data_IF_588554596734
#
_entry.id   IF_588554596734
#
_cell.length_a   1.000
_cell.length_b   1.000
_cell.length_c   1.000
_cell.angle_alpha   90.00
_cell.angle_beta   90.00
_cell.angle_gamma   90.00
#
_symmetry.space_group_name_H-M   'P 1'
#
loop_
_entity.id
_entity.type
_entity.pdbx_description
1 polymer ?
#
# COMPACT_ATOMS: atom_id res chain seq x y z
N UNK A 1 -0.15 3.21 -22.76
CA UNK A 1 1.54 2.60 -23.08
C UNK A 1 1.28 2.14 -21.38
N UNK A 2 1.15 2.60 -20.06
CA UNK A 2 1.31 2.44 -18.54
C UNK A 2 0.62 1.14 -18.46
N UNK A 3 0.03 0.81 -18.91
CA UNK A 3 -0.57 -0.02 -18.73
C UNK A 3 -0.05 -1.42 -18.43
N UNK A 4 0.26 -1.59 -19.92
CA UNK A 4 1.03 -2.33 -20.43
C UNK A 4 2.23 -3.56 -19.69
N UNK A 5 3.47 -1.99 -19.32
CA UNK A 5 4.81 -1.81 -18.56
C UNK A 5 3.99 -2.63 -17.15
N UNK A 6 2.62 -2.02 -16.55
CA UNK A 6 2.18 -2.13 -15.27
C UNK A 6 1.96 -4.35 -15.23
N UNK A 7 1.66 -4.42 -16.03
CA UNK A 7 1.66 -6.37 -16.58
C UNK A 7 2.56 -6.77 -16.94
N UNK A 8 3.31 -6.06 -17.63
CA UNK A 8 4.62 -7.06 -18.10
C UNK A 8 5.83 -7.23 -16.35
N UNK A 9 5.66 -5.76 -15.70
CA UNK A 9 6.59 -5.98 -14.53
C UNK A 9 5.94 -6.54 -13.16
N UNK A 10 4.68 -6.77 -13.13
CA UNK A 10 3.56 -7.12 -12.24
C UNK A 10 3.71 -8.75 -12.57
N UNK A 11 3.83 -9.34 -13.83
CA UNK A 11 3.83 -10.35 -14.07
C UNK A 11 5.08 -11.27 -14.01
N UNK A 12 6.09 -10.42 -13.65
CA UNK A 12 7.51 -11.08 -13.91
C UNK A 12 7.86 -10.94 -12.16
N UNK A 13 7.95 -9.88 -11.56
CA UNK A 13 7.68 -10.25 -9.85
C UNK A 13 7.19 -11.29 -9.87
N UNK A 14 6.02 -11.50 -10.10
CA UNK A 14 4.97 -12.51 -9.49
C UNK A 14 5.78 -14.07 -9.74
N UNK A 15 6.29 -14.21 -11.33
CA UNK A 15 6.74 -15.10 -11.28
C UNK A 15 7.93 -15.40 -10.73
N UNK A 16 9.26 -14.33 -10.28
CA UNK A 16 10.26 -14.31 -9.25
C UNK A 16 9.97 -14.56 -8.25
N UNK A 17 8.62 -14.18 -7.40
CA UNK A 17 8.24 -14.35 -6.05
C UNK A 17 7.76 -15.43 -5.86
N UNK A 18 7.14 -16.04 -6.54
CA UNK A 18 6.02 -17.24 -6.49
C UNK A 18 6.78 -18.34 -5.43
N UNK A 19 7.98 -18.81 -5.44
CA UNK A 19 8.38 -19.58 -4.29
C UNK A 19 8.11 -18.91 -2.65
N UNK A 20 8.54 -17.60 -2.90
CA UNK A 20 8.50 -17.25 -1.58
C UNK A 20 7.45 -16.41 -1.27
N UNK A 21 6.37 -16.56 -1.98
CA UNK A 21 4.58 -16.43 -1.90
C UNK A 21 4.12 -17.73 -1.53
N UNK A 22 4.76 -18.93 -1.62
CA UNK A 22 4.31 -19.79 -0.57
C UNK A 22 4.85 -20.14 0.70
N UNK A 23 6.35 -19.85 0.71
CA UNK A 23 6.70 -19.70 2.04
C UNK A 23 6.17 -18.81 3.35
N UNK A 24 6.23 -17.52 2.49
CA UNK A 24 5.00 -16.72 3.91
C UNK A 24 3.26 -17.20 3.67
N UNK A 25 2.73 -17.80 2.80
CA UNK A 25 1.65 -17.92 3.27
C UNK A 25 1.80 -19.77 3.94
N UNK A 26 2.46 -20.56 3.85
CA UNK A 26 2.86 -21.89 5.01
C UNK A 26 2.91 -20.40 6.35
N UNK A 27 3.99 -19.61 6.24
CA UNK A 27 4.20 -19.19 7.74
C UNK A 27 3.16 -18.72 8.51
N UNK A 28 2.08 -18.02 7.61
CA UNK A 28 1.65 -17.03 8.00
C UNK A 28 -0.02 -17.98 8.85
N UNK A 29 -0.10 -19.22 7.77
CA UNK A 29 -0.95 -20.31 8.62
C UNK A 29 -0.42 -21.36 10.11
N UNK A 30 1.15 -21.27 9.83
CA UNK A 30 1.47 -21.54 11.02
C UNK A 30 1.15 -20.60 12.19
N UNK A 31 1.71 -19.90 11.99
CA UNK A 31 1.32 -18.87 12.94
C UNK A 31 -0.23 -18.02 13.40
N UNK A 32 -1.18 -18.02 13.01
CA UNK A 32 -2.43 -17.61 12.65
C UNK A 32 -3.33 -18.60 12.30
N UNK A 33 -4.43 -19.46 12.54
CA UNK A 33 -5.32 -20.03 12.18
C UNK A 33 -6.08 -19.17 11.18
N UNK A 34 -6.66 -19.71 9.62
CA UNK A 34 -7.65 -18.87 8.47
C UNK A 34 -6.89 -18.24 7.50
N UNK A 35 -7.34 -17.39 6.81
CA UNK A 35 -6.92 -16.72 5.88
C UNK A 35 -5.67 -16.20 6.12
N UNK A 36 -4.37 -16.81 4.91
CA UNK A 36 -3.46 -16.09 5.00
C UNK A 36 -3.59 -14.37 4.01
N UNK A 37 -4.34 -14.44 3.34
CA UNK A 37 -4.87 -13.15 2.98
C UNK A 37 -6.18 -12.45 3.95
N UNK A 38 -5.43 -11.14 3.61
CA UNK A 38 -6.50 -9.60 4.40
C UNK A 38 -6.74 -9.12 2.99
N UNK A 39 -7.79 -8.61 3.48
CA UNK A 39 -8.58 -7.47 2.18
C UNK A 39 -9.21 -6.27 2.75
N UNK A 40 -8.97 -5.21 2.51
CA UNK A 40 -9.37 -3.74 2.82
C UNK A 40 -10.21 -3.05 1.88
N UNK A 41 -11.50 -2.84 1.90
CA UNK A 41 -12.18 -1.45 0.76
C UNK A 41 -11.18 -0.15 0.44
N UNK A 42 -10.89 0.03 -0.32
CA UNK A 42 -10.38 1.52 -0.95
C UNK A 42 -10.69 2.23 -1.78
N UNK A 43 -10.71 3.33 -2.28
CA UNK A 43 -10.99 3.92 -3.43
C UNK A 43 -10.36 4.14 -4.23
N UNK A 44 -10.69 3.53 -5.05
CA UNK A 44 -10.12 3.11 -6.43
C UNK A 44 -9.92 4.82 -7.48
N UNK A 45 -9.92 3.92 -9.37
CA UNK A 45 -10.54 5.31 -10.16
C UNK A 45 -11.38 5.62 -10.21
N UNK A 46 -12.11 7.06 -10.38
CA UNK A 46 -13.24 7.57 -10.36
C UNK A 46 -14.25 7.31 -8.98
N UNK A 47 -13.34 7.00 -7.93
CA UNK A 47 -14.29 6.73 -6.38
C UNK A 47 -14.75 5.46 -6.59
N UNK A 48 -14.54 4.44 -7.81
CA UNK A 48 -14.66 2.94 -7.07
C UNK A 48 -14.48 2.19 -6.57
N UNK A 49 -14.93 1.68 -5.59
CA UNK A 49 -14.18 0.98 -4.29
C UNK A 49 -13.91 -0.66 -4.98
N UNK A 50 -12.84 -0.89 -4.49
CA UNK A 50 -12.08 -1.84 -4.38
C UNK A 50 -11.53 -2.92 -3.52
N UNK A 51 -11.20 -3.82 -3.46
CA UNK A 51 -10.66 -4.83 -2.24
C UNK A 51 -9.29 -5.12 -2.39
N UNK A 52 -8.33 -3.68 -1.58
CA UNK A 52 -7.18 -3.71 -1.47
C UNK A 52 -6.18 -5.83 -0.74
N UNK A 53 -5.68 -6.08 -1.49
CA UNK A 53 -5.19 -7.25 -0.89
C UNK A 53 -3.90 -7.29 -0.18
N UNK A 54 -3.41 -7.94 0.79
CA UNK A 54 -2.54 -7.89 1.63
C UNK A 54 -2.63 -9.09 2.52
N UNK A 55 -1.20 -9.44 2.35
CA UNK A 55 -0.55 -10.41 3.60
C UNK A 55 -1.52 -10.30 5.13
N UNK A 56 -1.92 -11.23 5.47
CA UNK A 56 -2.50 -10.99 7.09
C UNK A 56 -1.25 -10.65 8.13
N UNK A 57 -1.14 -9.87 8.43
CA UNK A 57 -0.49 -9.63 9.48
C UNK A 57 -0.59 -9.62 11.52
N UNK A 58 -2.11 -9.77 11.54
CA UNK A 58 -2.84 -9.24 12.78
C UNK A 58 -3.65 -10.59 13.18
N UNK A 59 -3.73 -11.20 14.34
CA UNK A 59 -4.57 -12.60 14.61
C UNK A 59 -6.19 -12.35 14.22
N UNK A 60 -6.59 -13.10 14.06
CA UNK A 60 -8.26 -13.17 13.93
C UNK A 60 -8.86 -12.59 15.20
N UNK A 61 -8.89 -13.08 16.50
CA UNK A 61 -9.41 -12.93 17.58
C UNK A 61 -8.87 -12.08 18.42
N UNK A 62 -9.02 -10.95 18.52
CA UNK A 62 -9.08 -10.14 19.17
C UNK A 62 -10.14 -8.80 19.06
N UNK A 63 -10.94 -9.47 19.76
CA UNK A 63 -12.83 -8.06 19.55
C UNK A 63 -11.60 -7.10 20.52
N UNK A 64 -12.47 -5.77 19.65
CA UNK A 64 -12.65 -4.50 20.28
C UNK A 64 -11.29 -4.04 19.81
N UNK A 65 -10.80 -3.38 18.58
CA UNK A 65 -10.66 -2.14 18.59
C UNK A 65 -10.97 -1.53 17.13
N UNK A 66 -12.43 -1.30 17.17
CA UNK A 66 -13.43 -0.69 16.39
C UNK A 66 -13.21 0.74 15.45
N UNK A 67 -11.94 1.15 16.31
CA UNK A 67 -11.07 2.27 15.35
C UNK A 67 -10.08 2.83 15.14
N UNK A 68 -9.28 1.05 15.44
CA UNK A 68 -7.79 1.52 14.74
C UNK A 68 -7.66 1.37 13.54
N UNK A 69 -7.77 3.32 13.07
CA UNK A 69 -7.13 3.07 11.47
C UNK A 69 -5.64 2.87 11.56
N UNK A 70 -5.22 3.58 12.35
CA UNK A 70 -3.79 3.32 12.24
C UNK A 70 -3.00 2.52 13.16
N UNK A 71 -2.20 1.64 12.83
CA UNK A 71 -1.75 0.93 13.10
C UNK A 71 -0.34 1.36 13.97
N UNK A 72 0.01 1.02 15.43
CA UNK A 72 1.20 1.52 16.29
C UNK A 72 2.56 -0.01 15.96
N UNK A 73 3.38 0.51 16.47
CA UNK A 73 4.91 -0.05 16.23
C UNK A 73 5.06 -1.78 16.73
N UNK A 74 4.19 -1.60 17.84
CA UNK A 74 4.34 -2.48 18.64
C UNK A 74 2.51 -3.11 18.63
N UNK A 75 2.20 -3.17 18.35
CA UNK A 75 0.57 -3.67 18.42
C UNK A 75 0.23 -5.04 18.55
N UNK A 76 -0.50 -5.18 19.87
CA UNK A 76 -0.58 -6.63 20.30
C UNK A 76 -1.39 -7.47 19.67
N UNK A 77 -2.09 -6.87 18.25
CA UNK A 77 -2.48 -7.74 17.60
C UNK A 77 -1.84 -8.49 16.89
N UNK A 78 -0.64 -8.23 16.44
CA UNK A 78 0.60 -8.73 15.73
C UNK A 78 1.20 -9.91 16.29
N UNK A 79 0.65 -10.88 15.29
CA UNK A 79 1.44 -12.02 15.52
C UNK A 79 3.03 -12.87 15.46
N UNK A 80 3.85 -13.15 15.98
CA UNK A 80 5.30 -13.32 15.73
C UNK A 80 6.21 -13.52 14.80
N UNK A 81 6.78 -12.19 14.35
CA UNK A 81 7.31 -12.38 12.29
C UNK A 81 6.80 -11.35 11.82
N UNK A 82 5.29 -11.07 12.21
CA UNK A 82 4.05 -9.81 11.51
C UNK A 82 5.06 -8.44 11.04
N UNK A 83 6.18 -7.99 11.97
CA UNK A 83 6.54 -6.73 12.13
C UNK A 83 8.10 -7.20 11.50
N UNK A 84 8.48 -8.18 10.78
CA UNK A 84 9.57 -8.32 9.64
C UNK A 84 7.94 -8.04 8.23
N UNK A 85 7.78 -8.52 8.19
CA UNK A 85 6.65 -8.57 6.95
C UNK A 85 6.20 -7.09 6.88
N UNK A 86 6.14 -6.40 7.93
CA UNK A 86 5.43 -5.13 7.39
C UNK A 86 6.62 -4.09 7.24
N UNK A 87 7.55 -4.52 7.84
CA UNK A 87 8.94 -3.20 7.84
C UNK A 87 9.62 -3.47 6.28
N UNK A 88 9.49 -4.61 5.34
CA UNK A 88 9.90 -4.92 4.56
C UNK A 88 8.65 -4.88 3.32
N UNK A 89 7.94 -4.01 4.01
CA UNK A 89 6.31 -4.25 3.06
C UNK A 89 6.20 -5.52 2.05
N UNK A 90 6.61 -6.52 2.74
CA UNK A 90 6.00 -7.97 2.16
C UNK A 90 5.02 -8.04 2.34
N UNK A 91 3.72 -7.90 3.22
CA UNK A 91 2.39 -7.87 3.43
C UNK A 91 1.58 -7.33 2.51
N UNK A 92 2.57 -6.01 1.36
CA UNK A 92 1.79 -5.50 0.65
C UNK A 92 2.42 -5.95 -0.76
N UNK A 93 2.71 -7.02 -1.04
CA UNK A 93 3.23 -7.75 -2.11
C UNK A 93 1.48 -8.38 -3.40
N UNK A 94 0.51 -8.94 -2.52
CA UNK A 94 0.08 -9.63 -2.67
C UNK A 94 -1.02 -8.60 -3.45
N UNK A 95 -0.67 -7.18 -3.46
CA UNK A 95 -1.56 -5.75 -4.23
C UNK A 95 -0.90 -6.25 -5.92
N UNK A 96 -0.01 -6.47 -5.95
CA UNK A 96 0.30 -7.24 -7.52
C UNK A 96 -0.54 -7.59 -8.01
N UNK A 97 -1.90 -8.92 -7.51
CA UNK A 97 -2.74 -8.82 -8.15
C UNK A 97 -4.17 -8.22 -8.22
N UNK A 98 -3.64 -7.02 -7.60
CA UNK A 98 -4.80 -5.68 -8.09
C UNK A 98 -4.49 -4.92 -9.02
N UNK A 99 -3.03 -4.92 -9.04
CA UNK A 99 -2.33 -4.54 -10.28
C UNK A 99 -2.62 -5.16 -11.58
N UNK A 100 -2.76 -6.63 -11.64
CA UNK A 100 -2.93 -7.70 -12.57
C UNK A 100 -4.35 -7.65 -13.01
N UNK A 101 -5.26 -7.38 -11.99
CA UNK A 101 -7.03 -7.16 -12.17
C UNK A 101 -7.46 -5.68 -12.38
N UNK A 102 -6.22 -4.66 -12.70
CA UNK A 102 -6.63 -3.48 -13.33
C UNK A 102 -7.11 -2.19 -12.49
N UNK A 103 -7.03 -2.86 -11.54
CA UNK A 103 -7.94 -1.94 -9.86
C UNK A 103 -6.43 -1.03 -9.29
N UNK A 104 -5.37 -1.13 -10.08
CA UNK A 104 -4.41 -0.76 -9.64
C UNK A 104 -3.32 -0.76 -10.43
N UNK A 105 -2.68 0.50 -10.41
CA UNK A 105 -1.06 0.71 -11.31
C UNK A 105 0.05 -0.22 -10.07
N UNK A 106 1.56 0.26 -11.18
CA UNK A 106 2.39 -0.33 -10.09
C UNK A 106 2.89 1.52 -9.27
N UNK A 107 2.57 2.79 -10.06
CA UNK A 107 3.05 3.50 -9.63
C UNK A 107 2.04 4.50 -9.85
N UNK A 108 1.26 5.91 -8.72
CA UNK A 108 0.09 6.18 -8.49
C UNK A 108 0.05 6.40 -7.05
N UNK A 109 -1.02 7.26 -6.74
CA UNK A 109 -1.81 7.96 -5.65
C UNK A 109 -1.79 7.05 -4.73
N UNK A 110 -1.17 6.76 -3.09
CA UNK A 110 -1.75 5.99 -2.62
C UNK A 110 -3.09 5.48 -1.99
N UNK A 111 -4.04 4.06 -2.19
CA UNK A 111 -5.72 3.57 -2.11
C UNK A 111 -5.52 4.50 -0.64
N UNK A 112 -6.86 5.20 -0.31
CA UNK A 112 -7.06 5.77 0.79
C UNK A 112 -8.41 4.79 1.26
N UNK A 113 -8.90 5.04 2.65
CA UNK A 113 -10.13 4.51 3.31
C UNK A 113 -11.20 5.60 2.65
N UNK A 114 -12.31 4.96 2.86
CA UNK A 114 -13.05 5.86 2.68
C UNK A 114 -13.61 7.40 3.18
N UNK A 115 -13.02 6.95 4.45
CA UNK A 115 -13.10 7.85 5.87
C UNK A 115 -12.33 9.17 5.51
N UNK A 116 -11.12 8.88 4.92
CA UNK A 116 -10.12 9.78 4.87
C UNK A 116 -10.42 10.14 3.41
N UNK A 117 -11.12 9.87 2.38
CA UNK A 117 -11.52 10.19 1.38
C UNK A 117 -12.43 11.43 1.61
N UNK A 118 -13.48 10.93 1.99
CA UNK A 118 -14.70 12.01 2.47
C UNK A 118 -14.22 13.09 3.53
N UNK A 119 -13.08 13.58 4.33
CA UNK A 119 -12.80 14.57 4.56
C UNK A 119 -11.57 15.36 3.92
N UNK A 120 -11.59 14.60 2.58
CA UNK A 120 -10.77 15.51 1.27
C UNK A 120 -11.70 17.23 0.79
N UNK A 121 -10.74 18.20 0.49
CA UNK A 121 -11.56 18.78 -0.23
C UNK A 121 -11.53 18.45 -1.82
N UNK A 122 -12.49 19.17 -3.23
CA UNK A 122 -12.94 18.54 -3.98
C UNK A 122 -11.97 18.58 -4.90
N UNK A 123 -10.82 19.75 -4.72
CA UNK A 123 -9.51 19.74 -5.46
C UNK A 123 -8.49 18.27 -5.08
N UNK A 124 -8.29 18.63 -3.68
CA UNK A 124 -7.70 16.94 -3.18
C UNK A 124 -8.26 15.83 -3.76
N UNK A 125 -9.75 15.56 -3.86
CA UNK A 125 -10.06 14.36 -4.25
C UNK A 125 -9.66 13.88 -5.89
N UNK A 126 -8.98 14.64 -6.76
CA UNK A 126 -8.65 14.78 -7.66
C UNK A 126 -7.44 13.40 -7.91
N UNK A 127 -6.72 13.43 -6.87
CA UNK A 127 -6.28 11.97 -6.62
C UNK A 127 -6.54 10.76 -7.26
N UNK A 128 -7.98 10.56 -7.14
CA UNK A 128 -9.09 9.45 -7.63
C UNK A 128 -9.21 9.42 -8.73
N UNK A 129 -8.80 10.49 -9.61
CA UNK A 129 -8.97 10.41 -10.72
C UNK A 129 -8.04 9.59 -11.56
N UNK A 130 -7.00 8.84 -11.03
CA UNK A 130 -6.07 8.20 -11.74
C UNK A 130 -6.27 6.50 -10.93
N UNK A 131 -5.70 5.90 -11.17
CA UNK A 131 -5.45 3.98 -10.99
C UNK A 131 -4.07 4.41 -9.91
N UNK A 132 -5.29 3.91 -8.42
CA UNK A 132 -4.11 4.01 -7.15
C UNK A 132 -3.06 3.64 -7.37
N UNK A 133 -1.94 3.27 -7.07
CA UNK A 133 -0.55 2.96 -7.00
C UNK A 133 0.09 1.97 -6.17
N UNK A 134 0.31 0.87 -6.02
CA UNK A 134 0.91 0.02 -5.38
C UNK A 134 2.35 0.91 -4.16
N UNK A 135 3.16 1.86 -4.91
CA UNK A 135 4.36 3.08 -4.81
C UNK A 135 4.00 4.21 -5.38
N UNK A 136 4.66 5.29 -4.73
CA UNK A 136 3.77 6.45 -5.69
C UNK A 136 5.19 7.70 -5.02
N UNK A 137 5.06 8.77 -5.58
CA UNK A 137 5.94 9.85 -5.05
C UNK A 137 5.83 10.27 -3.78
N UNK A 138 4.38 10.20 -3.21
CA UNK A 138 4.19 10.55 -1.67
C UNK A 138 5.12 9.46 -1.08
N UNK A 139 5.10 8.01 -1.34
CA UNK A 139 5.60 7.20 -0.93
C UNK A 139 7.38 6.90 -0.98
N UNK A 140 7.75 7.78 -1.79
CA UNK A 140 9.72 8.18 -1.64
C UNK A 140 9.48 9.29 -1.25
N UNK A 141 9.20 10.29 -0.81
CA UNK A 141 8.96 11.52 -0.38
C UNK A 141 9.42 11.56 1.04
N UNK A 142 8.70 11.02 1.99
CA UNK A 142 8.74 10.46 3.49
C UNK A 142 7.55 9.53 3.82
N UNK A 143 6.70 9.17 3.09
CA UNK A 143 5.56 7.80 3.31
C UNK A 143 4.47 8.99 4.40
N UNK A 144 4.74 8.39 5.71
CA UNK A 144 4.12 8.75 6.89
C UNK A 144 4.55 9.29 7.38
N UNK A 145 5.58 9.79 7.50
CA UNK A 145 6.19 11.05 8.07
C UNK A 145 6.17 12.46 7.17
N UNK A 146 5.13 12.44 6.37
CA UNK A 146 4.64 13.74 5.56
C UNK A 146 3.20 13.92 6.17
N UNK A 147 2.70 14.91 6.66
CA UNK A 147 0.78 14.98 6.70
C UNK A 147 0.26 14.83 5.69
N UNK A 148 -1.03 14.84 5.68
CA UNK A 148 -1.57 13.78 4.78
C UNK A 148 -2.26 15.19 3.55
N UNK A 149 -2.07 16.57 4.40
CA UNK A 149 -1.97 17.84 3.05
C UNK A 149 -0.48 17.54 2.17
N UNK A 150 0.53 16.82 2.50
CA UNK A 150 2.08 17.00 1.87
C UNK A 150 1.80 16.30 0.90
N UNK A 151 1.08 14.90 1.87
CA UNK A 151 1.03 13.80 0.82
C UNK A 151 0.56 13.98 -0.37
N UNK A 152 -0.81 14.26 -0.18
CA UNK A 152 -2.20 15.01 -1.38
C UNK A 152 -1.11 15.59 -2.23
N UNK A 153 -0.38 16.91 -2.09
CA UNK A 153 0.41 17.26 -3.07
C UNK A 153 0.91 16.69 -3.45
N UNK A 154 1.92 15.51 -3.36
CA UNK A 154 2.75 15.01 -4.15
C UNK A 154 2.03 14.36 -5.00
N UNK A 155 0.72 13.61 -4.52
CA UNK A 155 -0.03 12.83 -5.41
C UNK A 155 -0.39 13.32 -6.36
N UNK A 156 -1.14 15.11 -6.53
CA UNK A 156 -1.25 15.66 -7.24
C UNK A 156 -0.06 16.00 -8.18
N UNK A 157 0.84 16.27 -7.95
CA UNK A 157 1.93 16.84 -8.50
C UNK A 157 2.90 15.59 -9.43
N UNK A 158 2.43 14.03 -8.94
CA UNK A 158 2.80 13.11 -9.90
C UNK A 158 1.91 12.68 -10.84
N UNK A 159 0.52 12.98 -10.52
CA UNK A 159 -0.51 13.10 -11.87
C UNK A 159 -0.37 14.17 -12.72
N UNK A 160 0.37 15.48 -12.57
CA UNK A 160 1.02 16.39 -13.68
C UNK A 160 2.09 15.71 -14.13
N UNK A 161 2.92 15.32 -13.74
CA UNK A 161 4.40 15.23 -14.47
C UNK A 161 4.74 13.74 -14.28
N UNK A 162 3.24 12.56 -14.62
CA UNK A 162 3.55 11.22 -14.86
C UNK A 162 4.05 10.89 -16.22
N UNK A 163 5.37 10.43 -15.90
CA UNK A 163 5.62 9.76 -17.09
C UNK A 163 6.52 8.56 -16.84
N UNK A 164 6.93 7.91 -18.07
CA UNK A 164 7.62 6.86 -17.51
C UNK A 164 8.68 6.82 -17.59
N UNK A 165 9.93 7.14 -17.52
CA UNK A 165 10.38 7.85 -17.00
C UNK A 165 10.52 8.20 -14.74
N UNK A 166 9.86 8.99 -15.31
CA UNK A 166 8.98 9.14 -13.43
C UNK A 166 8.74 8.01 -13.15
N UNK A 167 7.81 7.18 -12.96
CA UNK A 167 7.65 5.78 -12.76
C UNK A 167 9.43 5.09 -12.64
N UNK A 168 9.45 4.57 -13.36
CA UNK A 168 11.24 4.33 -13.54
C UNK A 168 11.65 4.30 -11.78
N UNK A 169 11.81 6.12 -12.00
CA UNK A 169 12.98 6.59 -10.92
C UNK A 169 11.98 6.06 -9.20
N UNK A 170 10.52 6.55 -9.38
CA UNK A 170 10.07 5.72 -8.42
C UNK A 170 10.11 4.46 -7.91
N UNK A 171 10.22 3.89 -8.82
CA UNK A 171 10.10 2.09 -8.70
C UNK A 171 11.24 1.76 -8.17
N UNK A 172 12.55 2.03 -8.69
CA UNK A 172 13.70 1.99 -7.74
C UNK A 172 14.31 2.64 -6.64
N UNK A 173 13.98 3.63 -6.02
CA UNK A 173 13.75 4.60 -5.28
C UNK A 173 12.91 3.23 -4.14
N UNK A 174 12.02 2.71 -4.54
CA UNK A 174 10.77 2.13 -4.01
C UNK A 174 11.64 0.74 -3.54
N UNK A 175 12.35 0.06 -4.63
CA UNK A 175 13.35 -0.81 -4.40
C UNK A 175 14.36 -1.06 -3.09
N UNK A 176 14.91 0.33 -3.11
CA UNK A 176 16.28 0.51 -1.85
C UNK A 176 15.22 1.17 -0.91
N UNK A 177 14.18 1.91 -0.50
CA UNK A 177 13.62 2.28 0.43
C UNK A 177 13.10 0.41 1.21
N UNK A 178 12.20 -0.32 0.74
CA UNK A 178 12.04 -1.49 1.00
C UNK A 178 13.60 -2.17 1.76
N UNK A 179 14.28 -2.13 0.73
CA UNK A 179 15.55 -3.76 1.35
C UNK A 179 16.22 -2.69 2.04
N UNK A 180 16.23 -1.53 2.65
CA UNK A 180 17.18 -0.71 3.70
C UNK A 180 15.72 -0.85 4.89
N UNK A 181 14.72 -1.52 4.93
CA UNK A 181 13.67 -1.62 5.80
C UNK A 181 13.25 -0.18 5.84
N UNK A 182 13.36 0.95 5.43
CA UNK A 182 12.95 2.33 5.74
C UNK A 182 11.46 2.73 5.05
N UNK A 183 10.46 1.74 4.34
CA UNK A 183 9.52 1.81 3.96
C UNK A 183 8.53 1.67 4.90
N UNK A 184 8.61 1.78 6.09
CA UNK A 184 7.74 2.08 7.27
C UNK A 184 8.18 3.47 7.79
N UNK A 185 7.37 4.47 7.76
CA UNK A 185 7.38 5.84 8.99
C UNK A 185 6.17 5.81 9.61
N UNK A 186 5.95 5.76 10.84
CA UNK A 186 5.12 6.15 11.91
C UNK A 186 5.19 7.20 11.73
N UNK A 187 3.44 7.73 11.84
CA UNK A 187 3.12 8.90 11.81
C UNK A 187 3.66 9.80 13.27
N UNK A 188 3.84 11.28 12.74
CA UNK A 188 4.63 11.58 14.07
C UNK A 188 3.37 12.17 14.86
N UNK A 189 2.22 12.45 14.74
CA UNK A 189 0.90 12.67 15.33
C UNK A 189 -0.13 11.90 15.66
N UNK A 190 -0.97 11.92 16.56
CA UNK A 190 -2.28 11.22 16.75
C UNK A 190 -3.41 12.12 15.39
N UNK A 191 -3.33 12.65 15.02
CA UNK A 191 -4.13 13.56 14.04
C UNK A 191 -3.14 13.52 12.84
N UNK A 192 -3.16 12.65 11.82
CA UNK A 192 -2.95 12.99 10.33
C UNK A 192 -3.17 13.99 9.54
N UNK A 193 -3.98 14.37 10.00
CA UNK A 193 -5.10 15.64 9.30
C UNK A 193 -5.31 16.94 10.13
N UNK A 194 -4.16 17.08 11.18
CA UNK A 194 -4.09 18.82 11.63
C UNK A 194 -2.79 19.35 10.79
#
# INVERSE_FOLDING_TARGET
MMRILDIIISVAILLCLLPFFLVIVIFIKIKSPGSAFFTQTRIGRDQVPFKLLKFRTMHIKQPDLKNATVTMRDDPRLYGGANFLRKYKIDELPQILNVLRGEMSLVGPRPTVREDYEKMTDEQRQRAKVKPGLTGLAQISGNTSLSWHERIKLDLKYIREASVWLNLQIMIKTAFLVLKGRAETHPSSEDEWS
#
